data_IF_914480124734
#
_entry.id   IF_914480124734
#
_cell.length_a   1.000
_cell.length_b   1.000
_cell.length_c   1.000
_cell.angle_alpha   90.00
_cell.angle_beta   90.00
_cell.angle_gamma   90.00
#
_symmetry.space_group_name_H-M   'P 1'
#
loop_
_entity.id
_entity.type
_entity.pdbx_description
1 polymer ?
#
# COMPACT_ATOMS: atom_id res chain seq x y z
N UNK A 1 -21.97 -5.21 -11.58
CA UNK A 1 -20.27 -5.52 -12.32
C UNK A 1 -19.63 -4.29 -11.98
N UNK A 2 -19.63 -3.15 -11.83
CA UNK A 2 -18.71 -1.82 -11.72
C UNK A 2 -18.26 -1.70 -10.32
N UNK A 3 -19.54 -1.99 -9.40
CA UNK A 3 -18.71 -1.83 -8.05
C UNK A 3 -18.05 -2.94 -7.87
N UNK A 4 -18.19 -3.92 -8.26
CA UNK A 4 -17.36 -5.02 -7.31
C UNK A 4 -16.07 -4.90 -8.00
N UNK A 5 -15.68 -4.53 -9.31
CA UNK A 5 -14.60 -4.18 -9.85
C UNK A 5 -14.27 -2.84 -9.25
N UNK A 6 -14.16 -2.26 -8.67
CA UNK A 6 -14.25 -0.31 -7.88
C UNK A 6 -13.56 -1.09 -6.27
N UNK A 7 -14.54 -2.45 -6.02
CA UNK A 7 -14.23 -2.45 -4.50
C UNK A 7 -12.16 -3.29 -4.44
N UNK A 8 -12.22 -4.03 -5.94
CA UNK A 8 -11.31 -5.19 -5.92
C UNK A 8 -10.03 -3.56 -6.17
N UNK A 9 -10.39 -3.01 -7.44
CA UNK A 9 -9.18 -1.99 -7.60
C UNK A 9 -8.87 -1.39 -6.00
N UNK A 10 -9.84 -1.01 -5.29
CA UNK A 10 -9.42 -0.57 -4.16
C UNK A 10 -9.09 -1.16 -2.84
N UNK A 11 -9.23 -2.56 -2.86
CA UNK A 11 -8.53 -3.23 -2.09
C UNK A 11 -7.05 -3.67 -2.27
N UNK A 12 -6.56 -3.95 -3.72
CA UNK A 12 -5.62 -3.45 -4.07
C UNK A 12 -4.91 -2.64 -3.85
N UNK A 13 -4.92 -1.27 -4.15
CA UNK A 13 -4.69 -0.25 -3.65
C UNK A 13 -4.57 0.00 -2.58
N UNK A 14 -5.13 -0.09 -1.54
CA UNK A 14 -4.76 -0.11 0.02
C UNK A 14 -4.03 -1.27 0.51
N UNK A 15 -4.28 -2.52 0.10
CA UNK A 15 -3.17 -3.43 0.41
C UNK A 15 -1.71 -3.28 -0.46
N UNK A 16 -1.46 -2.75 -1.50
CA UNK A 16 0.33 -2.02 -1.73
C UNK A 16 0.56 -0.90 -1.57
N UNK A 17 -0.75 -0.28 -0.55
CA UNK A 17 -0.37 1.05 0.43
C UNK A 17 0.23 0.28 1.57
N UNK A 18 -0.42 -0.66 2.38
CA UNK A 18 -0.07 -1.13 3.59
C UNK A 18 0.92 -1.63 3.32
N UNK A 19 1.54 -2.45 2.41
CA UNK A 19 2.70 -3.43 2.05
C UNK A 19 3.67 -2.28 2.45
N UNK A 20 3.98 -0.91 2.01
CA UNK A 20 4.64 0.04 1.79
C UNK A 20 5.17 0.28 3.33
N UNK A 21 4.17 0.07 3.95
CA UNK A 21 4.38 1.01 5.64
C UNK A 21 4.73 -0.26 6.02
N UNK A 22 4.50 -1.37 6.13
CA UNK A 22 4.94 -3.22 6.54
C UNK A 22 6.71 -3.06 6.15
N UNK A 23 6.81 -3.12 4.92
CA UNK A 23 7.94 -2.82 4.46
C UNK A 23 9.22 -2.14 5.40
N UNK A 24 8.85 -1.49 5.11
CA UNK A 24 9.43 0.21 5.83
C UNK A 24 9.71 0.25 7.26
N UNK A 25 8.60 -0.36 7.91
CA UNK A 25 8.86 -0.79 9.39
C UNK A 25 9.39 -2.09 9.73
N UNK A 26 9.69 -2.69 8.81
CA UNK A 26 10.57 -3.94 9.18
C UNK A 26 11.87 -3.57 8.43
N UNK A 27 12.16 -3.15 7.67
CA UNK A 27 13.48 -2.39 7.28
C UNK A 27 14.10 -1.65 8.24
N UNK A 28 13.71 -0.73 8.77
CA UNK A 28 13.89 0.03 9.75
C UNK A 28 14.12 -0.47 11.53
N UNK A 29 13.61 -1.92 11.78
CA UNK A 29 13.02 -2.29 12.96
C UNK A 29 12.19 -2.56 13.85
N UNK A 30 11.25 -1.66 13.18
CA UNK A 30 10.05 -1.51 14.22
C UNK A 30 9.46 -2.75 14.00
N UNK A 31 8.83 -2.74 14.85
CA UNK A 31 7.93 -4.34 15.30
C UNK A 31 6.28 -3.90 14.66
N UNK A 32 6.23 -5.35 13.78
CA UNK A 32 4.45 -5.23 13.47
C UNK A 32 3.97 -6.20 14.06
N UNK A 33 3.29 -6.32 14.72
CA UNK A 33 2.10 -6.70 15.40
C UNK A 33 1.70 -7.87 14.57
N UNK A 34 0.89 -6.70 13.54
CA UNK A 34 -0.11 -7.49 12.53
C UNK A 34 -0.06 -6.95 11.63
N UNK A 35 -0.51 -7.43 10.36
CA UNK A 35 -0.18 -7.13 8.96
C UNK A 35 -1.47 -7.93 8.42
N UNK A 36 -2.82 -7.02 8.15
CA UNK A 36 -3.97 -7.53 7.85
C UNK A 36 -4.18 -7.27 6.46
N UNK A 37 -4.88 -7.90 5.45
CA UNK A 37 -5.59 -7.78 4.22
C UNK A 37 -7.32 -7.30 5.05
N UNK A 38 -7.79 -6.75 4.20
CA UNK A 38 -9.34 -6.58 4.89
C UNK A 38 -9.21 -5.96 5.94
N UNK A 39 -10.79 -5.67 6.49
CA UNK A 39 -11.42 -5.53 7.82
C UNK A 39 -12.18 -5.79 8.27
N UNK A 40 -12.80 -5.77 9.63
CA UNK A 40 -13.83 -6.62 10.53
C UNK A 40 -13.02 -8.12 10.79
N UNK A 41 -13.85 -8.84 11.01
CA UNK A 41 -13.86 -10.09 12.18
C UNK A 41 -12.24 -10.96 10.90
N UNK A 42 -11.43 -11.77 11.88
CA UNK A 42 -10.35 -12.25 10.76
C UNK A 42 -11.13 -13.41 10.76
N UNK A 43 -11.12 -13.61 9.39
CA UNK A 43 -11.03 -15.53 8.92
C UNK A 43 -10.20 -16.47 8.71
N UNK A 44 -8.87 -16.02 9.09
CA UNK A 44 -7.86 -16.89 9.37
C UNK A 44 -6.76 -15.74 9.69
N UNK A 45 -5.64 -16.94 10.05
CA UNK A 45 -4.59 -16.00 10.93
C UNK A 45 -3.73 -16.95 10.89
N UNK A 46 -1.83 -16.38 10.24
CA UNK A 46 -1.22 -17.17 9.93
C UNK A 46 0.15 -16.21 11.18
N UNK A 47 0.95 -17.35 12.13
CA UNK A 47 2.01 -16.48 12.81
C UNK A 47 3.37 -17.61 12.49
N UNK A 48 4.04 -16.68 11.70
CA UNK A 48 5.37 -17.15 11.30
C UNK A 48 6.10 -17.47 12.74
N UNK A 49 6.46 -19.22 12.71
CA UNK A 49 7.16 -20.14 13.72
C UNK A 49 8.33 -19.34 13.91
N UNK A 50 9.06 -18.25 13.33
CA UNK A 50 9.98 -17.75 13.05
C UNK A 50 10.20 -17.00 14.30
N UNK A 51 11.43 -17.17 15.25
CA UNK A 51 11.53 -16.19 16.46
C UNK A 51 12.12 -14.52 16.56
N UNK A 52 12.47 -14.49 15.16
CA UNK A 52 12.90 -13.51 14.96
C UNK A 52 11.89 -12.32 13.92
N UNK A 53 10.82 -13.05 13.86
CA UNK A 53 9.63 -12.34 12.82
C UNK A 53 8.53 -12.66 13.81
N UNK A 54 7.84 -12.01 14.73
CA UNK A 54 6.80 -12.88 15.42
C UNK A 54 5.31 -12.10 14.68
N UNK A 55 5.60 -11.27 13.64
CA UNK A 55 4.31 -10.84 12.87
C UNK A 55 3.33 -11.56 12.64
N UNK A 56 1.51 -11.21 13.02
CA UNK A 56 0.87 -12.33 12.34
C UNK A 56 0.51 -11.62 11.48
N UNK A 57 0.13 -12.61 10.50
CA UNK A 57 -0.61 -12.75 8.93
C UNK A 57 -1.99 -12.43 9.13
N UNK A 58 -2.92 -11.43 8.49
CA UNK A 58 -4.41 -11.94 9.00
C UNK A 58 -4.92 -11.77 7.48
N UNK A 59 -6.36 -12.86 7.24
CA UNK A 59 -6.89 -11.91 6.56
C UNK A 59 -8.68 -12.00 7.36
N UNK A 60 -9.19 -10.63 6.86
CA UNK A 60 -10.69 -10.92 7.57
C UNK A 60 -11.42 -10.22 6.98
N UNK A 61 -12.73 -10.74 6.50
CA UNK A 61 -14.08 -10.79 6.16
C UNK A 61 -14.34 -9.93 4.91
N UNK A 62 -14.21 -8.92 5.41
CA UNK A 62 -14.21 -7.07 4.54
C UNK A 62 -12.98 -7.08 3.41
N UNK A 63 -13.25 -7.45 1.95
CA UNK A 63 -12.04 -7.43 1.28
C UNK A 63 -12.09 -5.84 0.68
N UNK A 64 -12.22 -4.95 1.74
CA UNK A 64 -11.90 -3.55 1.88
C UNK A 64 -10.94 -3.03 2.64
N UNK A 65 -9.87 -2.40 1.83
CA UNK A 65 -8.75 -1.90 3.19
C UNK A 65 -8.05 -3.04 3.91
N UNK A 66 -6.91 -2.53 4.86
CA UNK A 66 -6.33 -3.24 5.30
C UNK A 66 -5.59 -2.40 6.24
N UNK A 67 -4.36 -3.23 7.31
CA UNK A 67 -3.81 -2.18 8.10
C UNK A 67 -2.40 -2.97 8.35
N UNK A 68 -1.65 -2.17 8.81
CA UNK A 68 0.11 -2.42 9.45
C UNK A 68 0.20 -2.26 11.00
N UNK A 69 -0.25 -2.82 11.82
CA UNK A 69 -0.23 -2.26 13.15
C UNK A 69 0.66 -2.29 13.67
N UNK A 70 1.73 -1.53 13.88
CA UNK A 70 3.11 -1.54 14.02
C UNK A 70 2.88 -1.01 15.87
N UNK A 71 4.27 -1.40 16.54
CA UNK A 71 4.41 -1.31 18.06
C UNK A 71 4.55 0.16 18.36
N UNK A 72 3.96 1.17 19.16
CA UNK A 72 4.46 2.40 19.48
C UNK A 72 3.78 3.51 18.64
N UNK A 73 2.33 3.09 17.81
CA UNK A 73 1.89 3.45 16.64
C UNK A 73 0.81 4.54 17.80
N UNK A 74 0.20 4.09 19.00
CA UNK A 74 -0.53 4.35 19.98
C UNK A 74 0.31 4.47 21.12
N UNK A 75 0.24 5.11 21.88
CA UNK A 75 0.84 5.43 23.08
C UNK A 75 0.64 4.38 24.30
N UNK A 76 -0.57 4.44 24.09
CA UNK A 76 -1.45 3.02 24.78
C UNK A 76 -0.46 1.61 24.93
N UNK A 77 0.47 1.66 23.40
CA UNK A 77 0.64 0.12 23.15
C UNK A 77 2.45 0.06 23.78
N UNK A 78 2.96 0.99 24.18
CA UNK A 78 4.12 1.06 24.53
C UNK A 78 4.35 0.28 26.07
N UNK A 79 2.98 -0.02 26.81
CA UNK A 79 3.58 -0.66 28.05
C UNK A 79 2.91 -2.31 28.09
N UNK A 80 2.57 -2.91 26.85
CA UNK A 80 2.12 -4.48 27.19
C UNK A 80 3.54 -5.49 26.68
N UNK A 81 4.00 -4.96 25.77
CA UNK A 81 4.84 -6.34 25.59
C UNK A 81 6.09 -5.99 25.74
N UNK A 82 7.23 -6.98 26.12
CA UNK A 82 8.67 -6.61 26.64
C UNK A 82 9.71 -6.82 25.30
N UNK A 83 9.34 -5.26 24.29
CA UNK A 83 9.61 -5.03 22.82
C UNK A 83 11.23 -4.12 23.40
N UNK A 84 12.28 -4.31 22.97
CA UNK A 84 13.35 -3.58 23.26
C UNK A 84 12.88 -1.93 22.81
N UNK A 85 13.62 -1.06 23.55
CA UNK A 85 13.64 0.54 23.20
C UNK A 85 13.30 0.95 21.64
N UNK A 86 14.12 0.27 20.92
CA UNK A 86 14.19 0.46 19.08
C UNK A 86 13.37 -0.12 18.54
N UNK A 87 12.35 -0.98 18.90
CA UNK A 87 11.56 -1.58 18.58
C UNK A 87 9.70 -0.90 18.42
N UNK A 88 9.77 0.10 19.28
CA UNK A 88 8.87 0.79 19.07
C UNK A 88 9.03 1.96 18.14
N UNK A 89 7.78 2.26 17.15
CA UNK A 89 7.49 3.69 16.24
C UNK A 89 8.19 4.84 16.71
N UNK A 90 7.42 5.31 18.45
CA UNK A 90 7.34 6.78 18.98
C UNK A 90 9.28 6.88 19.33
N UNK A 91 9.80 5.42 19.59
CA UNK A 91 11.17 5.88 19.59
C UNK A 91 12.07 5.47 18.91
N UNK A 92 11.87 5.63 17.38
CA UNK A 92 12.59 5.80 16.19
C UNK A 92 12.51 7.39 16.10
N UNK A 93 13.67 7.58 15.20
CA UNK A 93 14.04 8.92 14.78
C UNK A 93 12.55 9.60 14.18
N UNK A 94 12.89 10.92 14.17
CA UNK A 94 12.12 11.79 12.81
C UNK A 94 12.29 11.21 11.37
N UNK A 95 13.03 11.51 11.19
CA UNK A 95 13.29 10.69 9.75
C UNK A 95 13.40 9.32 9.32
N UNK A 96 12.87 8.04 10.48
CA UNK A 96 12.46 7.14 9.88
C UNK A 96 11.26 6.89 10.49
N UNK A 97 10.55 7.60 10.97
CA UNK A 97 9.08 7.61 11.03
C UNK A 97 8.46 8.18 9.91
N UNK A 98 8.98 9.68 9.23
CA UNK A 98 8.82 9.74 8.36
C UNK A 98 8.72 8.65 6.57
N UNK A 99 9.80 8.40 6.68
CA UNK A 99 10.31 7.46 5.96
C UNK A 99 8.96 5.96 5.98
N UNK A 100 8.62 5.56 7.15
CA UNK A 100 7.43 4.74 7.25
C UNK A 100 6.59 4.95 7.02
N UNK A 101 6.11 6.55 6.77
CA UNK A 101 4.32 7.17 7.05
C UNK A 101 4.51 7.44 5.34
N UNK A 102 5.72 8.04 4.84
CA UNK A 102 5.66 8.09 2.97
C UNK A 102 5.64 6.69 2.42
N UNK A 103 6.26 5.64 2.70
CA UNK A 103 6.08 4.38 2.74
C UNK A 103 5.32 3.88 1.58
N UNK A 104 3.64 3.87 2.40
CA UNK A 104 2.43 3.64 1.70
C UNK A 104 2.57 4.54 0.46
N UNK A 105 2.68 5.63 0.52
CA UNK A 105 2.23 6.52 -1.15
C UNK A 105 2.95 5.81 -1.68
N UNK A 106 4.07 5.98 -1.54
CA UNK A 106 5.72 5.83 -2.37
C UNK A 106 5.30 4.17 -3.41
N UNK A 107 4.41 3.04 -2.78
CA UNK A 107 4.32 2.15 -3.04
C UNK A 107 3.29 2.04 -3.92
N UNK A 108 2.11 2.92 -3.68
CA UNK A 108 1.51 3.24 -4.58
C UNK A 108 1.95 4.03 -6.52
N UNK A 109 2.77 4.99 -6.12
CA UNK A 109 3.43 5.41 -6.75
C UNK A 109 4.01 4.44 -7.72
N UNK A 110 4.96 3.92 -7.22
CA UNK A 110 5.27 2.49 -8.00
C UNK A 110 4.58 1.90 -8.71
N UNK A 111 3.73 1.28 -8.18
CA UNK A 111 2.61 0.62 -8.26
C UNK A 111 1.96 1.23 -10.00
N UNK A 112 1.58 2.44 -9.83
CA UNK A 112 1.15 3.12 -10.78
C UNK A 112 1.92 3.53 -12.06
N UNK A 113 3.28 3.46 -12.07
CA UNK A 113 4.39 3.33 -12.96
C UNK A 113 4.77 2.22 -13.44
N UNK A 114 4.16 0.69 -12.61
CA UNK A 114 4.22 -0.31 -13.04
C UNK A 114 3.34 -0.71 -14.28
N UNK A 115 2.37 -0.38 -14.04
CA UNK A 115 1.23 -0.47 -14.45
C UNK A 115 0.99 0.48 -15.98
N UNK A 116 1.41 1.46 -16.16
CA UNK A 116 1.43 2.38 -17.08
C UNK A 116 2.61 1.97 -17.80
N UNK A 117 3.97 1.50 -17.54
CA UNK A 117 4.48 0.52 -18.07
C UNK A 117 3.99 -0.23 -19.07
N UNK A 118 3.80 -1.38 -18.48
CA UNK A 118 2.93 -2.19 -18.87
C UNK A 118 2.16 -2.02 -19.72
N UNK A 119 1.35 -1.25 -19.48
CA UNK A 119 0.16 -0.59 -20.65
C UNK A 119 0.81 0.25 -22.02
N UNK A 120 1.83 0.50 -21.69
CA UNK A 120 2.40 1.60 -22.57
C UNK A 120 3.22 0.14 -23.61
N UNK A 121 3.61 -0.81 -23.28
CA UNK A 121 4.34 -2.11 -23.71
C UNK A 121 3.08 -2.83 -24.72
N UNK A 122 1.79 -2.68 -24.04
CA UNK A 122 0.75 -3.92 -24.77
C UNK A 122 0.05 -3.33 -25.68
N UNK A 123 -0.72 -1.65 -25.17
CA UNK A 123 -1.59 -0.80 -26.63
C UNK A 123 -0.58 0.21 -27.17
N UNK A 124 0.63 0.30 -27.09
CA UNK A 124 1.64 1.56 -27.66
C UNK A 124 1.19 3.13 -27.20
N UNK A 125 1.61 3.74 -27.70
CA UNK A 125 1.48 5.16 -27.71
C UNK A 125 -0.20 5.77 -28.50
N UNK A 126 -0.46 6.05 -28.13
CA UNK A 126 -2.20 6.27 -29.16
C UNK A 126 -1.82 7.71 -29.32
N UNK A 127 -0.94 8.08 -30.54
CA UNK A 127 -0.40 9.25 -31.03
C UNK A 127 -1.89 9.77 -31.28
N UNK A 128 -2.68 10.68 -30.93
CA UNK A 128 -3.75 11.27 -31.31
C UNK A 128 -3.29 11.94 -32.38
N UNK A 129 -3.31 11.76 -33.67
CA UNK A 129 -3.89 12.22 -35.09
C UNK A 129 -4.73 13.41 -34.45
N UNK A 130 -4.55 14.61 -34.16
CA UNK A 130 -5.58 15.77 -34.67
C UNK A 130 -5.98 15.55 -36.14
N UNK A 131 -6.78 15.53 -36.49
CA UNK A 131 -7.93 14.88 -38.00
C UNK A 131 -8.03 15.96 -37.88
N UNK A 132 -7.45 17.04 -38.38
CA UNK A 132 -7.97 18.50 -38.71
C UNK A 132 -8.95 18.07 -40.06
N UNK A 133 -10.17 18.45 -39.62
CA UNK A 133 -11.30 17.99 -39.94
C UNK A 133 -11.83 19.22 -41.17
N UNK A 134 -12.08 18.52 -42.55
CA UNK A 134 -11.69 18.36 -44.09
C UNK A 134 -12.31 20.59 -43.73
N UNK A 135 -11.78 21.31 -44.22
CA UNK A 135 -12.47 23.23 -44.13
C UNK A 135 -13.31 22.96 -45.26
N UNK A 136 -14.43 23.46 -44.62
CA UNK A 136 -15.52 23.70 -45.51
C UNK A 136 -14.94 24.65 -46.67
N UNK A 137 -15.54 24.25 -48.10
CA UNK A 137 -14.70 24.70 -49.39
C UNK A 137 -15.11 25.91 -49.23
N UNK A 138 -14.56 26.72 -49.69
CA UNK A 138 -14.53 28.14 -49.17
C UNK A 138 -13.76 28.71 -48.40
N UNK A 139 -13.33 28.72 -47.75
CA UNK A 139 -12.02 29.87 -47.05
C UNK A 139 -10.83 29.30 -47.58
N UNK A 140 -10.67 30.72 -48.04
CA UNK A 140 -8.97 30.95 -48.55
C UNK A 140 -7.55 30.26 -47.09
N UNK A 141 -6.93 29.82 -48.27
CA UNK A 141 -5.79 29.09 -47.29
C UNK A 141 -4.88 30.26 -47.23
#
# INVERSE_FOLDING_TARGET
MTIIVLILILGVLVFVHELGHFIAAKMIGVYVHEFAIGMGPRIFSFKRKNKKDPTVYSIRLLPIGGFCAMAGENEEDAGELKLKKNQYMCNRSKWERFLILIAGVTNNIILALIILFFQGLIWGSTEQKSIVGNAPEGYPV
#
